data_IF_872419495815
#
_entry.id   IF_872419495815
#
_cell.length_a   1.000
_cell.length_b   1.000
_cell.length_c   1.000
_cell.angle_alpha   90.00
_cell.angle_beta   90.00
_cell.angle_gamma   90.00
#
_symmetry.space_group_name_H-M   'P 1'
#
loop_
_entity.id
_entity.type
_entity.pdbx_description
1 polymer ?
#
# COMPACT_ATOMS: atom_id res chain seq x y z
N UNK A 1 6.61 -0.61 -24.69
CA UNK A 1 7.16 0.46 -24.16
C UNK A 1 5.97 0.98 -23.73
N UNK A 2 5.87 1.55 -22.25
CA UNK A 2 4.45 2.45 -21.20
C UNK A 2 4.12 3.28 -22.06
N UNK A 3 3.16 3.77 -22.31
CA UNK A 3 2.52 4.49 -22.57
C UNK A 3 3.77 6.43 -21.93
N UNK A 4 4.35 7.34 -23.32
CA UNK A 4 4.89 8.46 -22.48
C UNK A 4 4.36 9.17 -21.64
N UNK A 5 3.25 9.01 -20.86
CA UNK A 5 2.25 10.19 -19.87
C UNK A 5 1.92 8.76 -18.65
N UNK A 6 2.49 7.97 -18.63
CA UNK A 6 2.65 6.84 -17.66
C UNK A 6 2.57 6.82 -16.51
N UNK A 7 1.90 7.25 -15.49
CA UNK A 7 2.65 7.95 -14.08
C UNK A 7 3.39 6.44 -13.44
N UNK A 8 4.74 6.94 -12.77
CA UNK A 8 4.60 5.97 -12.45
C UNK A 8 4.42 5.68 -10.53
N UNK A 9 4.27 4.13 -10.78
CA UNK A 9 3.50 3.82 -9.51
C UNK A 9 4.68 3.67 -8.29
N UNK A 10 4.12 3.72 -7.23
CA UNK A 10 4.61 4.45 -5.68
C UNK A 10 5.28 2.88 -5.33
N UNK A 11 5.90 3.19 -4.45
CA UNK A 11 6.64 1.87 -4.10
C UNK A 11 6.31 2.15 -2.78
N UNK A 12 5.88 3.01 -2.06
CA UNK A 12 4.99 3.06 -0.47
C UNK A 12 3.81 2.30 -0.90
N UNK A 13 3.73 1.49 0.21
CA UNK A 13 2.13 0.74 0.42
C UNK A 13 1.04 1.30 0.86
N UNK A 14 1.36 2.10 1.78
CA UNK A 14 0.59 2.90 2.36
C UNK A 14 -0.46 3.95 1.14
N UNK A 15 0.61 4.52 0.16
CA UNK A 15 -0.21 5.35 -0.23
C UNK A 15 -0.44 4.28 -2.19
N UNK A 16 -0.24 3.02 -2.06
CA UNK A 16 -1.00 2.30 -3.25
C UNK A 16 -2.06 2.07 -2.80
N UNK A 17 -2.58 1.95 -1.47
CA UNK A 17 -3.92 1.12 -0.86
C UNK A 17 -4.72 2.29 -0.69
N UNK A 18 -3.98 3.44 -0.74
CA UNK A 18 -5.12 4.82 -0.60
C UNK A 18 -5.41 5.35 -2.46
N UNK A 19 -4.67 4.79 -3.04
CA UNK A 19 -5.03 5.06 -4.83
C UNK A 19 -5.67 4.28 -5.21
N UNK A 20 -5.80 2.83 -4.82
CA UNK A 20 -6.75 1.83 -5.04
C UNK A 20 -8.02 2.14 -4.38
N UNK A 21 -7.99 2.38 -3.47
CA UNK A 21 -9.45 2.83 -3.04
C UNK A 21 -10.11 3.90 -3.62
N UNK A 22 -9.00 5.22 -4.10
CA UNK A 22 -9.73 5.80 -4.44
C UNK A 22 -9.99 5.96 -6.11
N UNK A 23 -9.51 4.90 -6.42
CA UNK A 23 -9.56 4.63 -8.25
C UNK A 23 -11.35 4.49 -8.62
N UNK A 24 -11.71 5.08 -9.46
CA UNK A 24 -13.18 4.51 -10.49
C UNK A 24 -12.68 3.84 -11.14
N UNK A 25 -11.68 2.92 -11.73
CA UNK A 25 -11.54 2.21 -12.45
C UNK A 25 -11.52 0.61 -11.93
N UNK A 26 -11.28 0.78 -10.10
CA UNK A 26 -10.92 -0.30 -9.95
C UNK A 26 -12.23 -0.80 -9.20
N UNK A 27 -13.45 0.62 -8.99
CA UNK A 27 -14.48 0.35 -8.74
C UNK A 27 -15.68 -0.03 -10.05
N UNK A 28 -15.00 0.44 -10.79
CA UNK A 28 -16.34 -0.07 -12.17
C UNK A 28 -15.90 -1.28 -12.79
N UNK A 29 -14.23 -2.20 -12.64
CA UNK A 29 -14.03 -3.07 -12.53
C UNK A 29 -14.64 -4.24 -11.67
N UNK A 30 -14.79 -4.07 -10.78
CA UNK A 30 -15.10 -5.21 -9.56
C UNK A 30 -16.13 -4.52 -8.43
N UNK A 31 -16.61 -3.73 -8.91
CA UNK A 31 -17.30 -3.39 -7.86
C UNK A 31 -17.16 -2.73 -6.66
N UNK A 32 -17.80 -1.15 -6.19
CA UNK A 32 -17.92 -0.41 -5.01
C UNK A 32 -17.71 -1.21 -3.74
N UNK A 33 -18.38 -2.56 -3.63
CA UNK A 33 -18.44 -3.46 -2.30
C UNK A 33 -16.73 -4.31 -2.09
N UNK A 34 -16.67 -4.55 -3.35
CA UNK A 34 -14.89 -5.20 -3.27
C UNK A 34 -14.07 -4.45 -3.21
N UNK A 35 -14.03 -3.23 -3.98
CA UNK A 35 -12.57 -2.13 -3.54
C UNK A 35 -13.25 -1.43 -1.92
N UNK A 36 -14.20 -1.44 -1.64
CA UNK A 36 -14.21 -0.97 -0.07
C UNK A 36 -13.61 -2.13 0.64
N UNK A 37 -13.98 -3.23 0.74
CA UNK A 37 -13.66 -4.58 1.45
C UNK A 37 -12.21 -4.41 1.79
N UNK A 38 -11.86 -4.88 0.34
CA UNK A 38 -9.96 -4.81 -0.04
C UNK A 38 -9.65 -3.59 0.58
N UNK A 39 -9.51 -2.75 0.34
CA UNK A 39 -9.01 -1.22 0.31
C UNK A 39 -8.91 -1.36 2.31
N UNK A 40 -10.14 -1.76 2.94
CA UNK A 40 -10.13 -1.45 4.58
C UNK A 40 -9.08 -2.42 4.72
N UNK A 41 -9.00 -3.62 4.22
CA UNK A 41 -8.36 -4.73 4.24
C UNK A 41 -6.67 -4.40 4.40
N UNK A 42 -6.09 -4.16 3.33
CA UNK A 42 -5.22 -3.64 3.27
C UNK A 42 -4.76 -2.25 3.58
N UNK A 43 -5.28 -1.37 4.05
CA UNK A 43 -4.61 -0.13 5.45
C UNK A 43 -4.88 -0.73 6.27
N UNK A 44 -5.62 -1.64 6.99
CA UNK A 44 -5.20 -2.14 8.37
C UNK A 44 -3.62 -3.05 8.50
N UNK A 45 -4.04 -3.56 7.53
CA UNK A 45 -2.14 -4.25 7.19
C UNK A 45 -1.11 -3.54 6.69
N UNK A 46 -1.40 -2.41 6.46
CA UNK A 46 -0.33 -1.82 6.14
C UNK A 46 -0.20 -0.53 7.64
N UNK A 47 -0.82 -0.04 8.24
CA UNK A 47 -0.87 0.52 9.39
C UNK A 47 -0.39 -0.41 10.47
N UNK A 48 -0.76 -1.92 10.53
CA UNK A 48 0.21 -2.80 11.46
C UNK A 48 1.46 -3.42 10.77
N UNK A 49 1.87 -3.64 9.98
CA UNK A 49 3.33 -3.18 9.39
C UNK A 49 4.24 -2.27 9.80
N UNK A 50 3.50 -0.97 9.82
CA UNK A 50 4.29 0.78 9.89
C UNK A 50 4.42 0.85 11.24
N UNK A 51 3.80 0.08 12.40
CA UNK A 51 3.97 -0.02 13.85
C UNK A 51 4.89 -1.35 13.90
N UNK A 52 5.10 -1.93 13.17
CA UNK A 52 5.66 -2.94 13.78
C UNK A 52 7.43 -2.66 13.55
N UNK A 53 8.44 -3.08 14.89
CA UNK A 53 10.11 -2.79 14.70
C UNK A 53 10.61 -4.52 13.80
N UNK A 54 10.73 -4.21 13.04
CA UNK A 54 11.33 -5.58 11.60
C UNK A 54 13.03 -6.04 12.88
N UNK A 55 13.13 -6.99 12.31
CA UNK A 55 14.69 -7.55 12.45
C UNK A 55 15.30 -6.96 11.75
N UNK A 56 15.35 -6.17 10.39
CA UNK A 56 16.13 -5.16 10.14
C UNK A 56 16.30 -3.77 11.01
N UNK A 57 15.57 -3.37 11.20
CA UNK A 57 15.57 -2.24 12.14
C UNK A 57 16.08 -2.47 13.50
N UNK A 58 16.31 -3.84 13.91
CA UNK A 58 16.72 -4.14 14.76
C UNK A 58 18.44 -4.27 14.46
N UNK A 59 19.10 -4.79 13.50
CA UNK A 59 20.04 -5.05 13.11
C UNK A 59 20.90 -3.72 12.56
N UNK A 60 20.43 -2.79 11.58
CA UNK A 60 20.58 -1.58 11.74
C UNK A 60 20.83 -0.16 13.08
N UNK A 61 20.04 0.05 13.84
CA UNK A 61 20.11 0.62 15.05
C UNK A 61 20.54 0.05 16.28
N UNK A 62 20.16 -1.06 16.18
CA UNK A 62 20.41 -1.97 18.07
C UNK A 62 22.08 -2.41 18.07
N UNK A 63 22.90 -2.69 17.22
CA UNK A 63 23.84 -3.56 16.74
C UNK A 63 25.29 -2.93 17.46
N UNK A 64 25.19 -1.81 18.64
CA UNK A 64 25.79 -1.41 20.01
C UNK A 64 25.67 -1.67 21.36
N UNK A 65 24.25 -2.31 21.87
CA UNK A 65 23.93 -3.36 22.95
C UNK A 65 24.54 -4.18 23.32
#
# INVERSE_FOLDING_TARGET
>A
KPPADAKRLTHDFLTAVEDFAASPFIRDVFGKRYQTLFGDTKRKEAITFLRTVSDFDYQTYLPRI
#
